data_IF_480702078964
#
_entry.id   IF_480702078964
#
_cell.length_a   1.000
_cell.length_b   1.000
_cell.length_c   1.000
_cell.angle_alpha   90.00
_cell.angle_beta   90.00
_cell.angle_gamma   90.00
#
_symmetry.space_group_name_H-M   'P 1'
#
loop_
_entity.id
_entity.type
_entity.pdbx_description
1 polymer ?
#
# COMPACT_ATOMS: atom_id res chain seq x y z
N UNK A 1 -14.50 -15.52 5.80
CA UNK A 1 -13.53 -14.26 5.21
C UNK A 1 -13.27 -15.25 4.23
N UNK A 2 -13.88 -14.40 2.82
CA UNK A 2 -13.88 -14.75 1.31
C UNK A 2 -11.71 -14.91 1.48
N UNK A 3 -11.43 -15.90 0.22
CA UNK A 3 -9.81 -15.54 0.36
C UNK A 3 -9.76 -14.46 -0.68
N UNK A 4 -8.80 -13.42 -0.06
CA UNK A 4 -8.37 -12.60 -0.84
C UNK A 4 -7.75 -12.52 -2.04
N UNK A 5 -6.76 -14.09 -2.03
CA UNK A 5 -6.31 -14.04 -3.90
C UNK A 5 -7.68 -14.66 -4.71
N UNK A 6 -8.50 -15.02 -4.06
CA UNK A 6 -9.71 -16.01 -5.14
C UNK A 6 -10.33 -14.32 -5.28
N UNK A 7 -10.95 -13.25 -4.77
CA UNK A 7 -11.49 -12.11 -4.98
C UNK A 7 -10.68 -11.38 -5.95
N UNK A 8 -9.21 -11.46 -5.71
CA UNK A 8 -8.29 -10.83 -6.90
C UNK A 8 -7.79 -11.21 -8.15
N UNK A 9 -8.25 -12.71 -8.16
CA UNK A 9 -7.64 -13.31 -9.32
C UNK A 9 -8.86 -13.84 -10.39
N UNK A 10 -10.11 -14.11 -9.26
CA UNK A 10 -11.72 -14.27 -10.31
C UNK A 10 -12.64 -13.56 -9.87
N UNK A 11 -12.87 -12.13 -9.70
CA UNK A 11 -13.70 -11.35 -9.20
C UNK A 11 -14.84 -11.79 -9.63
N UNK A 12 -15.18 -11.72 -11.46
CA UNK A 12 -16.44 -12.63 -11.73
C UNK A 12 -17.30 -13.77 -11.67
N UNK A 13 -16.65 -15.05 -11.55
CA UNK A 13 -16.76 -16.38 -10.93
C UNK A 13 -17.28 -16.09 -9.40
N UNK A 14 -16.25 -15.18 -8.65
CA UNK A 14 -17.14 -15.29 -7.30
C UNK A 14 -18.24 -14.42 -7.41
N UNK A 15 -18.32 -13.38 -7.86
CA UNK A 15 -19.94 -12.26 -8.01
C UNK A 15 -20.78 -13.53 -8.72
N UNK A 16 -20.52 -14.54 -9.91
CA UNK A 16 -21.20 -15.75 -10.18
C UNK A 16 -21.95 -16.59 -8.85
N UNK A 17 -21.26 -16.72 -8.23
CA UNK A 17 -20.77 -17.94 -7.23
C UNK A 17 -21.76 -17.78 -5.83
N UNK A 18 -21.31 -16.19 -5.28
CA UNK A 18 -22.10 -15.27 -4.34
C UNK A 18 -23.61 -14.60 -5.21
N UNK A 19 -23.85 -14.64 -6.29
CA UNK A 19 -25.24 -14.33 -6.40
C UNK A 19 -26.16 -15.98 -6.55
N UNK A 20 -25.03 -16.89 -7.12
CA UNK A 20 -26.09 -18.29 -6.98
C UNK A 20 -26.62 -19.46 -5.41
N UNK A 21 -25.55 -18.86 -4.78
CA UNK A 21 -25.21 -19.42 -3.36
C UNK A 21 -25.60 -18.85 -2.00
N UNK A 22 -25.68 -17.15 -2.27
CA UNK A 22 -26.34 -16.53 -1.38
C UNK A 22 -27.24 -15.21 -1.81
N UNK A 23 -27.87 -15.26 -3.24
CA UNK A 23 -28.73 -14.47 -3.53
C UNK A 23 -27.64 -12.69 -3.07
N UNK A 24 -26.79 -12.50 -3.19
CA UNK A 24 -25.38 -11.61 -3.07
C UNK A 24 -25.20 -11.47 -3.88
N UNK A 25 -25.19 -9.84 -4.38
CA UNK A 25 -24.33 -9.12 -5.55
C UNK A 25 -23.37 -8.61 -5.23
N UNK A 26 -22.45 -9.17 -5.79
CA UNK A 26 -20.80 -8.47 -5.38
C UNK A 26 -20.89 -7.25 -6.52
N UNK A 27 -20.30 -6.06 -6.13
CA UNK A 27 -19.95 -4.84 -6.75
C UNK A 27 -18.65 -5.25 -7.31
N UNK A 28 -18.63 -5.69 -8.85
CA UNK A 28 -17.53 -6.10 -9.02
C UNK A 28 -16.28 -4.91 -9.18
N UNK A 29 -16.90 -3.75 -9.68
CA UNK A 29 -16.71 -2.39 -10.32
C UNK A 29 -15.90 -1.53 -9.13
N UNK A 30 -16.62 -1.58 -8.25
CA UNK A 30 -15.92 -1.16 -6.17
C UNK A 30 -14.45 -2.26 -6.06
N UNK A 31 -14.91 -3.10 -6.20
CA UNK A 31 -13.63 -3.84 -5.73
C UNK A 31 -12.86 -3.90 -6.68
N UNK A 32 -12.75 -4.04 -8.40
CA UNK A 32 -11.58 -3.40 -9.37
C UNK A 32 -11.12 -2.36 -8.76
N UNK A 33 -11.84 -1.00 -8.40
CA UNK A 33 -11.08 0.22 -7.87
C UNK A 33 -10.60 0.40 -6.80
N UNK A 34 -10.85 -0.65 -5.61
CA UNK A 34 -10.34 -1.06 -4.46
C UNK A 34 -8.86 -1.52 -4.60
N UNK A 35 -9.18 -2.40 -5.15
CA UNK A 35 -7.92 -3.32 -5.79
C UNK A 35 -6.70 -2.83 -6.10
N UNK A 36 -7.08 -1.61 -7.41
CA UNK A 36 -6.55 -0.63 -8.05
C UNK A 36 -5.38 -0.07 -6.96
N UNK A 37 -6.43 0.44 -6.34
CA UNK A 37 -6.00 1.59 -4.88
C UNK A 37 -5.26 1.34 -4.46
N UNK A 38 -5.54 -0.05 -3.57
CA UNK A 38 -4.64 -0.86 -3.05
C UNK A 38 -3.00 -1.23 -3.42
N UNK A 39 -3.02 -1.33 -4.75
CA UNK A 39 -2.06 -1.70 -5.25
C UNK A 39 -0.69 -0.47 -5.60
N UNK A 40 -1.32 0.65 -5.82
CA UNK A 40 -1.08 1.82 -5.79
C UNK A 40 -0.34 2.07 -5.00
N UNK A 41 -1.16 1.89 -3.96
CA UNK A 41 -0.30 2.82 -2.38
C UNK A 41 0.62 1.39 -1.90
N UNK A 42 0.71 0.28 -1.97
CA UNK A 42 1.73 -0.53 -1.88
C UNK A 42 3.21 -0.47 -3.02
N UNK A 43 2.66 -0.46 -3.91
CA UNK A 43 3.75 0.21 -5.05
C UNK A 43 4.45 1.57 -4.35
N UNK A 44 3.72 2.81 -3.97
CA UNK A 44 4.31 3.70 -3.38
C UNK A 44 5.32 3.69 -1.79
N UNK A 45 4.42 2.71 -1.32
CA UNK A 45 5.14 2.52 -0.19
C UNK A 45 6.51 2.05 0.24
N UNK A 46 6.54 0.67 -1.25
CA UNK A 46 7.96 0.28 -1.54
C UNK A 46 8.90 1.57 -2.13
N UNK A 47 8.62 2.20 -3.12
CA UNK A 47 9.56 3.19 -3.34
C UNK A 47 9.44 4.23 -2.26
N UNK A 48 9.21 4.38 -1.35
CA UNK A 48 9.29 5.56 0.07
C UNK A 48 10.25 4.46 0.45
N UNK A 49 10.46 3.39 1.25
CA UNK A 49 11.10 2.56 1.82
C UNK A 49 12.51 2.42 0.80
N UNK A 50 12.41 2.70 -0.08
CA UNK A 50 13.53 2.38 -0.85
C UNK A 50 14.41 3.55 -0.88
N UNK A 51 13.41 4.70 -1.39
CA UNK A 51 14.39 6.26 -0.89
C UNK A 51 14.60 6.28 0.31
N UNK A 52 14.16 5.99 1.03
CA UNK A 52 14.14 6.59 2.69
C UNK A 52 15.50 5.60 2.94
N UNK A 53 15.77 4.22 2.65
CA UNK A 53 17.22 3.52 2.67
C UNK A 53 18.05 4.12 1.99
N UNK A 54 17.88 4.50 0.88
CA UNK A 54 18.77 5.38 -0.12
C UNK A 54 19.09 6.35 0.87
N UNK A 55 18.52 6.94 0.80
CA UNK A 55 19.01 8.53 1.72
C UNK A 55 19.32 8.74 3.13
N UNK A 56 18.96 7.65 3.68
CA UNK A 56 20.10 7.02 5.21
C UNK A 56 21.33 6.40 5.16
N UNK A 57 21.78 5.64 4.13
CA UNK A 57 23.15 5.26 3.69
C UNK A 57 23.45 6.59 3.34
N UNK A 58 23.12 7.94 2.70
CA UNK A 58 24.26 8.67 2.05
C UNK A 58 24.16 10.11 3.88
N UNK A 59 23.55 9.61 4.15
CA UNK A 59 23.37 10.74 5.76
C UNK A 59 24.21 9.92 6.33
N UNK A 60 24.89 8.84 6.24
CA UNK A 60 25.61 7.85 7.29
C UNK A 60 26.92 8.13 6.51
N UNK A 61 27.01 8.71 5.36
CA UNK A 61 28.13 8.57 4.33
C UNK A 61 28.30 10.37 4.74
N UNK A 62 27.94 11.07 4.72
CA UNK A 62 28.19 12.29 4.69
C UNK A 62 28.86 12.99 6.17
N UNK A 63 28.25 12.04 7.20
CA UNK A 63 28.31 12.14 8.81
C UNK A 63 29.82 11.59 8.66
N UNK A 64 29.89 10.86 8.16
CA UNK A 64 31.68 9.97 8.21
C UNK A 64 32.54 11.03 7.71
N UNK A 65 32.07 11.93 6.84
CA UNK A 65 32.93 12.85 6.00
C UNK A 65 32.87 13.92 6.66
N UNK A 66 32.15 14.34 7.82
CA UNK A 66 31.81 15.80 8.48
C UNK A 66 31.22 16.88 8.27
N UNK A 67 30.37 16.55 6.99
CA UNK A 67 29.42 16.76 5.96
C UNK A 67 28.10 17.71 6.94
N UNK A 68 27.68 18.68 6.44
CA UNK A 68 26.41 19.16 7.09
C UNK A 68 25.06 18.22 6.28
N UNK A 69 24.47 17.06 7.37
CA UNK A 69 23.11 16.18 6.94
C UNK A 69 22.18 16.77 7.39
N UNK A 70 21.55 18.00 7.72
CA UNK A 70 20.32 18.36 8.21
C UNK A 70 19.15 18.57 6.82
N UNK A 71 19.36 18.87 6.13
CA UNK A 71 18.27 19.00 4.79
C UNK A 71 18.34 17.68 4.37
N UNK A 72 19.57 16.52 4.67
CA UNK A 72 18.94 14.86 4.11
C UNK A 72 18.46 14.27 5.43
N UNK A 73 18.60 14.86 6.59
CA UNK A 73 17.82 13.82 7.90
C UNK A 73 16.26 15.05 7.92
N UNK A 74 16.15 16.06 7.03
CA UNK A 74 15.26 16.67 7.35
C UNK A 74 13.97 15.97 5.73
N UNK A 75 14.35 15.76 5.03
CA UNK A 75 13.96 14.64 3.74
C UNK A 75 13.19 13.42 3.91
N UNK A 76 14.61 12.89 5.18
CA UNK A 76 14.11 11.54 5.58
C UNK A 76 13.07 11.43 6.45
N UNK A 77 12.95 12.30 7.24
CA UNK A 77 11.71 12.50 8.61
C UNK A 77 10.49 12.56 7.59
N UNK A 78 10.31 13.64 6.21
CA UNK A 78 8.66 13.48 5.45
C UNK A 78 8.70 12.06 5.12
N UNK A 79 9.93 11.29 4.49
CA UNK A 79 9.23 9.66 4.46
C UNK A 79 8.61 8.96 5.13
N UNK A 80 9.52 9.27 6.69
CA UNK A 80 8.81 8.25 7.61
C UNK A 80 6.80 8.80 7.63
N UNK A 81 6.74 10.03 7.92
CA UNK A 81 5.11 10.40 7.63
C UNK A 81 4.53 9.71 6.60
N UNK A 82 5.06 9.85 5.53
CA UNK A 82 4.33 9.31 3.96
C UNK A 82 4.06 8.05 4.09
N UNK A 83 5.19 7.46 4.73
CA UNK A 83 5.69 6.00 5.05
C UNK A 83 4.02 5.36 6.03
N UNK A 84 3.98 5.94 6.95
CA UNK A 84 2.71 5.55 7.71
C UNK A 84 1.43 6.00 7.38
N UNK A 85 1.35 7.12 6.69
CA UNK A 85 -0.07 7.32 5.98
C UNK A 85 -0.22 6.32 5.04
N UNK A 86 0.77 5.36 4.39
CA UNK A 86 0.03 4.69 3.21
C UNK A 86 0.40 3.60 3.83
N UNK A 87 0.82 3.24 5.11
CA UNK A 87 0.38 2.01 5.79
C UNK A 87 -1.24 1.88 6.55
N UNK A 88 -1.75 2.98 7.12
CA UNK A 88 -2.66 3.22 6.85
C UNK A 88 -3.70 3.34 6.55
N UNK A 89 -3.29 3.94 5.22
CA UNK A 89 -4.26 3.61 3.93
C UNK A 89 -4.45 2.80 3.23
N UNK A 90 -3.25 1.45 3.61
CA UNK A 90 -3.67 0.03 3.02
C UNK A 90 -4.23 -0.53 4.19
N UNK A 91 -4.55 -0.16 5.46
CA UNK A 91 -5.21 -0.71 6.19
C UNK A 91 -6.45 -0.70 6.01
N UNK A 92 -6.78 0.51 5.71
CA UNK A 92 -8.50 1.06 5.66
C UNK A 92 -8.92 0.32 4.45
N UNK A 93 -7.93 0.24 3.20
CA UNK A 93 -8.68 -0.55 2.07
C UNK A 93 -8.72 -2.06 2.29
N UNK A 94 -7.64 -2.23 3.20
CA UNK A 94 -8.26 -4.14 3.06
C UNK A 94 -9.46 -4.26 4.42
N UNK A 95 -9.25 -3.29 5.35
CA UNK A 95 -10.84 -3.45 6.13
C UNK A 95 -12.41 -3.49 5.33
N UNK A 96 -12.03 -2.31 4.01
CA UNK A 96 -12.94 -2.33 3.25
C UNK A 96 -13.45 -3.37 2.21
N UNK A 97 -12.14 -4.42 1.86
CA UNK A 97 -12.24 -5.33 0.69
C UNK A 97 -12.79 -6.73 1.75
N UNK A 98 -12.36 -6.63 3.46
CA UNK A 98 -13.04 -8.24 4.64
C UNK A 98 -14.70 -7.92 4.79
N UNK A 99 -15.04 -6.22 4.49
CA UNK A 99 -16.41 -5.87 4.98
C UNK A 99 -17.39 -6.83 4.15
#
# INVERSE_FOLDING_TARGET
MLDPALLRQHPADLAERLRSTRSFSLDTAELESLESERKRIQVRTQELQSQRNSKSKAIGQAKAKGEDVTALMAEVAGFGDELKASEDALEAIRAKLET
#
